data_IF_485386561804
#
_entry.id   IF_485386561804
#
_cell.length_a   1.000
_cell.length_b   1.000
_cell.length_c   1.000
_cell.angle_alpha   90.00
_cell.angle_beta   90.00
_cell.angle_gamma   90.00
#
_symmetry.space_group_name_H-M   'P 1'
#
loop_
_entity.id
_entity.type
_entity.pdbx_description
1 polymer ?
#
# COMPACT_ATOMS: atom_id res chain seq x y z
N UNK A 1 16.42 37.98 -10.59
CA UNK A 1 15.02 37.76 -10.85
C UNK A 1 15.20 36.27 -10.38
N UNK A 2 14.71 35.18 -9.18
CA UNK A 2 15.23 34.59 -8.46
C UNK A 2 14.02 33.09 -9.37
N UNK A 3 14.52 32.29 -9.99
CA UNK A 3 13.38 31.39 -10.84
C UNK A 3 14.01 29.47 -9.87
N UNK A 4 12.59 29.55 -9.28
CA UNK A 4 12.67 27.97 -8.19
C UNK A 4 12.42 26.96 -9.36
N UNK A 5 12.94 26.01 -9.75
CA UNK A 5 13.01 24.90 -10.62
C UNK A 5 12.14 23.31 -10.04
N UNK A 6 11.99 23.48 -8.76
CA UNK A 6 11.16 22.42 -7.66
C UNK A 6 10.59 23.81 -6.62
N UNK A 7 9.47 23.13 -6.91
CA UNK A 7 8.78 23.45 -5.53
C UNK A 7 9.25 22.57 -4.30
N UNK A 8 9.08 23.49 -3.44
CA UNK A 8 9.41 23.21 -1.78
C UNK A 8 8.94 21.60 -1.81
N UNK A 9 9.39 20.35 -1.44
CA UNK A 9 9.42 19.24 -0.87
C UNK A 9 8.31 19.34 0.59
N UNK A 10 6.85 19.29 0.23
CA UNK A 10 6.19 19.42 1.21
C UNK A 10 6.69 18.24 2.41
N UNK A 11 7.05 18.12 3.26
CA UNK A 11 7.47 17.22 4.46
C UNK A 11 6.20 16.72 5.04
N UNK A 12 5.77 15.58 5.21
CA UNK A 12 4.68 14.88 6.50
C UNK A 12 5.84 14.34 7.16
N UNK A 13 5.75 14.67 8.83
CA UNK A 13 5.79 14.08 10.12
C UNK A 13 4.78 13.82 10.57
N UNK A 14 5.56 12.30 11.62
CA UNK A 14 4.27 11.88 12.24
C UNK A 14 5.56 11.07 13.40
N UNK A 15 5.14 11.64 15.06
CA UNK A 15 5.41 11.32 15.87
C UNK A 15 5.35 10.13 16.30
N UNK A 16 6.23 8.92 16.44
CA UNK A 16 6.33 7.22 16.74
C UNK A 16 7.17 7.35 18.25
N UNK A 17 6.36 7.09 19.17
CA UNK A 17 7.61 6.27 20.33
C UNK A 17 7.61 5.04 20.47
N UNK A 18 7.02 4.48 19.63
CA UNK A 18 7.30 2.51 19.92
C UNK A 18 6.72 2.28 18.90
N UNK A 19 7.02 1.06 17.91
CA UNK A 19 7.19 0.20 17.43
C UNK A 19 6.51 -0.97 17.60
N UNK A 20 5.33 -1.58 17.58
CA UNK A 20 4.51 -2.38 17.81
C UNK A 20 4.06 -3.17 16.90
N UNK A 21 3.53 -2.27 15.70
CA UNK A 21 1.88 -2.89 14.70
C UNK A 21 3.22 -3.61 13.68
N UNK A 22 2.43 -4.36 12.87
CA UNK A 22 3.61 -5.74 11.92
C UNK A 22 2.73 -5.46 10.86
N UNK A 23 3.87 -4.63 9.56
CA UNK A 23 3.62 -4.82 8.22
C UNK A 23 4.27 -5.70 7.49
N UNK A 24 3.14 -6.24 6.69
CA UNK A 24 3.39 -7.22 5.44
C UNK A 24 4.39 -6.50 4.39
N UNK A 25 4.55 -7.43 3.61
CA UNK A 25 4.79 -6.86 2.21
C UNK A 25 5.67 -8.27 1.74
N UNK A 26 4.18 -7.98 0.17
CA UNK A 26 4.39 -8.83 -0.51
C UNK A 26 4.48 -9.08 -1.97
N UNK A 27 5.89 -9.75 -2.75
CA UNK A 27 5.17 -9.58 -3.87
C UNK A 27 4.50 -10.26 -4.93
N UNK A 28 4.27 -9.77 -5.87
CA UNK A 28 2.92 -10.16 -6.55
C UNK A 28 3.43 -10.99 -7.88
N UNK A 29 3.02 -12.29 -8.13
CA UNK A 29 3.51 -13.31 -9.15
C UNK A 29 1.96 -13.73 -9.71
N UNK A 30 2.46 -14.44 -11.33
CA UNK A 30 1.53 -14.78 -11.90
C UNK A 30 0.83 -16.35 -10.88
N UNK A 31 -0.19 -16.65 -11.05
CA UNK A 31 -1.07 -17.31 -9.87
C UNK A 31 -0.73 -17.71 -8.60
N UNK A 32 -0.73 -16.15 -7.68
CA UNK A 32 -0.41 -15.77 -6.72
C UNK A 32 -2.18 -15.81 -6.04
N UNK A 33 -2.12 -16.70 -5.33
CA UNK A 33 -3.78 -17.21 -4.37
C UNK A 33 -4.19 -16.30 -3.11
N UNK A 34 -5.27 -16.40 -2.93
CA UNK A 34 -5.23 -15.13 -1.46
C UNK A 34 -4.62 -15.96 -0.09
N UNK A 35 -3.97 -16.67 -0.07
CA UNK A 35 -3.67 -17.56 1.22
C UNK A 35 -2.69 -16.71 1.81
N UNK A 36 -1.60 -16.49 1.10
CA UNK A 36 -0.74 -15.67 1.52
C UNK A 36 -1.76 -14.56 2.68
N UNK A 37 -2.29 -13.67 1.91
CA UNK A 37 -2.91 -12.52 2.27
C UNK A 37 -3.73 -12.99 3.65
N UNK A 38 -4.53 -13.91 3.66
CA UNK A 38 -5.21 -14.85 4.87
C UNK A 38 -4.56 -14.94 5.85
N UNK A 39 -3.49 -15.35 5.50
CA UNK A 39 -2.48 -16.40 6.79
C UNK A 39 -1.51 -14.90 7.35
N UNK A 40 -2.19 -13.48 6.63
CA UNK A 40 -1.59 -12.06 7.51
C UNK A 40 -1.97 -11.96 8.46
N UNK A 41 -3.56 -11.97 7.89
CA UNK A 41 -4.82 -11.52 8.98
C UNK A 41 -4.28 -12.47 10.43
N UNK A 42 -4.67 -13.73 9.87
CA UNK A 42 -4.67 -14.72 11.19
C UNK A 42 -3.08 -14.55 12.12
N UNK A 43 -2.34 -14.41 11.52
CA UNK A 43 -0.79 -13.96 11.51
C UNK A 43 -0.86 -12.67 12.67
N UNK A 44 -1.99 -11.76 12.71
CA UNK A 44 -2.02 -10.22 13.67
C UNK A 44 -1.15 -9.16 12.73
N UNK A 45 -1.53 -9.27 11.35
CA UNK A 45 -0.32 -7.68 10.47
C UNK A 45 -1.67 -7.51 10.79
N UNK A 46 -0.86 -5.66 10.88
CA UNK A 46 -1.85 -4.58 10.98
C UNK A 46 -2.00 -3.81 9.76
N UNK A 47 -1.22 -3.96 8.25
CA UNK A 47 -0.80 -3.58 7.56
C UNK A 47 -0.50 -4.50 6.28
N UNK A 48 -0.70 -4.02 5.06
CA UNK A 48 0.09 -5.04 4.09
C UNK A 48 0.56 -4.51 2.86
N UNK A 49 1.33 -4.30 2.20
CA UNK A 49 1.89 -3.80 1.14
C UNK A 49 2.03 -4.88 0.01
N UNK A 50 1.87 -4.75 -0.95
CA UNK A 50 1.45 -4.99 -2.34
C UNK A 50 2.69 -4.80 -3.03
N UNK A 51 3.95 -5.78 -4.06
CA UNK A 51 4.00 -4.99 -5.12
C UNK A 51 3.67 -5.86 -6.09
N UNK A 52 2.68 -5.16 -6.55
CA UNK A 52 1.69 -5.87 -7.89
C UNK A 52 2.49 -5.64 -9.31
N UNK A 53 1.52 -5.76 -10.24
CA UNK A 53 2.46 -6.23 -11.67
C UNK A 53 1.95 -5.01 -12.03
N UNK A 54 3.12 -4.55 -13.23
CA UNK A 54 3.05 -3.30 -13.83
C UNK A 54 2.32 -2.39 -13.49
N UNK A 55 1.64 -1.82 -13.65
CA UNK A 55 0.50 -0.01 -13.02
C UNK A 55 0.18 -1.01 -11.96
N UNK A 56 0.47 -1.42 -11.47
CA UNK A 56 -0.23 -2.37 -9.67
C UNK A 56 -1.65 -2.97 -10.36
N UNK A 57 -1.35 -3.94 -10.92
CA UNK A 57 -2.45 -4.74 -10.94
C UNK A 57 -2.15 -6.29 -9.90
N UNK A 58 -3.32 -6.96 -9.91
CA UNK A 58 -3.06 -7.90 -9.10
C UNK A 58 -3.84 -9.23 -10.05
N UNK A 59 -3.35 -10.70 -9.81
CA UNK A 59 -4.42 -11.83 -10.43
C UNK A 59 -5.56 -12.08 -9.55
N UNK A 60 -6.96 -11.86 -10.43
CA UNK A 60 -8.10 -12.20 -9.69
C UNK A 60 -8.27 -12.98 -8.48
N UNK A 61 -7.89 -13.70 -8.27
CA UNK A 61 -7.78 -14.92 -7.02
C UNK A 61 -7.09 -14.07 -5.32
N UNK A 62 -6.02 -13.03 -5.76
CA UNK A 62 -5.84 -12.00 -5.12
C UNK A 62 -6.74 -11.35 -4.46
N UNK A 63 -7.95 -10.88 -5.56
CA UNK A 63 -8.78 -9.91 -5.16
C UNK A 63 -9.55 -10.37 -3.71
N UNK A 64 -10.17 -11.41 -3.61
CA UNK A 64 -10.46 -12.25 -2.24
C UNK A 64 -9.62 -11.73 -1.20
N UNK A 65 -8.42 -12.31 -1.17
CA UNK A 65 -7.51 -11.62 -0.12
C UNK A 65 -7.41 -10.33 0.37
N UNK A 66 -7.29 -9.10 -1.01
CA UNK A 66 -7.25 -8.04 -0.73
C UNK A 66 -9.06 -7.30 0.09
N UNK A 67 -10.03 -8.10 -0.33
CA UNK A 67 -11.50 -7.64 0.05
C UNK A 67 -11.18 -7.89 1.53
N UNK A 68 -10.65 -9.42 2.46
CA UNK A 68 -10.88 -9.48 3.17
C UNK A 68 -9.92 -8.93 4.31
N UNK A 69 -8.49 -8.61 3.75
CA UNK A 69 -8.06 -7.55 4.72
C UNK A 69 -8.44 -6.31 4.74
N UNK A 70 -9.35 -5.27 3.50
CA UNK A 70 -10.18 -4.51 4.19
C UNK A 70 -11.02 -4.86 4.86
N UNK A 71 -11.91 -5.46 4.93
CA UNK A 71 -13.17 -5.82 5.72
C UNK A 71 -12.65 -6.37 7.00
N UNK A 72 -11.27 -6.36 7.06
CA UNK A 72 -10.47 -6.55 8.56
C UNK A 72 -10.09 -5.29 9.30
N UNK A 73 -10.52 -3.93 8.46
CA UNK A 73 -9.90 -3.01 8.52
C UNK A 73 -8.00 -2.91 8.30
N UNK A 74 -7.71 -3.75 7.83
CA UNK A 74 -6.20 -3.83 7.67
C UNK A 74 -5.99 -3.31 6.04
N UNK A 75 -5.34 -1.96 6.33
CA UNK A 75 -4.93 -1.15 5.27
C UNK A 75 -4.18 -2.01 4.50
N UNK A 76 -4.08 -1.57 3.01
CA UNK A 76 -4.04 -2.41 2.07
C UNK A 76 -2.77 -1.01 0.75
N UNK A 77 -1.65 -1.22 0.84
CA UNK A 77 -0.74 -0.46 0.23
C UNK A 77 -0.49 -0.75 -1.53
N UNK A 78 -0.47 -0.44 -1.90
CA UNK A 78 0.16 -0.91 -3.79
C UNK A 78 1.08 0.15 -3.99
N UNK A 79 1.73 -0.72 -4.44
CA UNK A 79 2.96 -0.14 -5.23
C UNK A 79 3.36 -1.18 -6.65
N UNK A 80 4.00 -0.37 -7.64
CA UNK A 80 4.57 -1.35 -8.61
C UNK A 80 5.46 -2.08 -8.43
N UNK A 81 6.32 -3.18 -8.87
CA UNK A 81 7.33 -4.11 -8.63
C UNK A 81 8.47 -3.31 -9.69
N UNK A 82 7.37 -2.44 -10.99
CA UNK A 82 8.90 -1.96 -12.08
C UNK A 82 9.36 -1.03 -11.30
N UNK A 83 10.56 -1.02 -11.70
CA UNK A 83 11.78 0.12 -10.70
C UNK A 83 10.86 1.45 -11.54
N UNK A 84 10.77 1.78 -12.66
CA UNK A 84 10.37 3.19 -13.31
C UNK A 84 8.77 2.59 -13.10
N UNK A 85 8.32 1.92 -12.68
CA UNK A 85 6.73 1.70 -12.48
C UNK A 85 5.68 2.48 -11.76
N UNK A 86 4.70 3.27 -12.21
CA UNK A 86 3.78 3.73 -11.47
C UNK A 86 2.72 2.72 -11.39
N UNK A 87 2.59 2.31 -10.09
CA UNK A 87 0.88 1.93 -10.17
C UNK A 87 -0.59 2.90 -9.98
N UNK A 88 -1.40 2.58 -10.69
CA UNK A 88 -2.73 3.84 -11.24
C UNK A 88 -3.66 2.87 -11.27
N UNK A 89 -4.69 3.76 -11.02
CA UNK A 89 -6.47 2.84 -11.65
C UNK A 89 -6.13 3.38 -12.62
N UNK A 90 -6.10 2.12 -13.91
CA UNK A 90 -5.81 2.59 -15.20
C UNK A 90 -7.23 1.32 -15.61
N UNK A 91 -7.10 0.47 -14.93
CA UNK A 91 -7.74 -0.79 -15.64
C UNK A 91 -8.88 -1.62 -14.51
N UNK A 92 -10.31 -1.33 -15.38
CA UNK A 92 -11.55 -1.97 -14.37
C UNK A 92 -11.94 -3.51 -14.78
N UNK A 93 -10.76 -4.32 -14.95
CA UNK A 93 -10.92 -5.65 -14.62
C UNK A 93 -11.03 -6.08 -13.38
N UNK A 94 -11.11 -7.30 -13.30
CA UNK A 94 -11.43 -8.37 -12.01
C UNK A 94 -9.75 -8.19 -11.28
N UNK A 95 -9.30 -7.30 -10.43
CA UNK A 95 -7.79 -7.20 -10.05
C UNK A 95 -6.77 -6.10 -10.87
N UNK A 96 -7.62 -5.09 -11.42
CA UNK A 96 -7.06 -4.18 -11.94
C UNK A 96 -7.25 -3.07 -11.59
N UNK A 97 -6.25 -1.97 -11.99
CA UNK A 97 -5.70 -0.94 -10.52
C UNK A 97 -6.82 -0.24 -10.67
N UNK A 98 -7.91 0.09 -11.29
CA UNK A 98 -9.30 1.26 -10.98
C UNK A 98 -9.83 0.50 -9.69
N UNK A 99 -10.43 -1.22 -10.10
CA UNK A 99 -11.34 -1.59 -9.06
C UNK A 99 -10.58 -1.71 -7.79
N UNK A 100 -9.57 -2.26 -7.77
CA UNK A 100 -8.45 -2.37 -6.89
C UNK A 100 -8.17 -0.96 -5.71
N UNK A 101 -8.28 0.06 -6.37
CA UNK A 101 -8.59 2.30 -5.89
C UNK A 101 -10.36 2.00 -5.62
N UNK A 102 -10.93 1.76 -6.14
CA UNK A 102 -12.47 1.99 -5.70
C UNK A 102 -12.36 0.88 -4.63
N UNK A 103 -12.21 -0.23 -4.28
CA UNK A 103 -12.39 -1.14 -3.22
C UNK A 103 -11.28 0.03 -2.19
N UNK A 104 -10.90 0.92 -1.72
CA UNK A 104 -9.98 1.58 -1.22
C UNK A 104 -8.50 1.07 -0.88
N UNK A 105 -7.98 0.53 -1.96
CA UNK A 105 -6.65 0.17 -1.97
C UNK A 105 -5.84 1.63 -1.76
N UNK A 106 -4.85 2.01 -1.25
CA UNK A 106 -4.25 2.66 -1.13
C UNK A 106 -2.64 2.68 -2.10
N UNK A 107 -2.92 3.74 -3.21
CA UNK A 107 -1.37 4.25 -4.09
C UNK A 107 -0.38 4.50 -3.41
N UNK A 108 0.74 3.97 -3.70
CA UNK A 108 1.91 4.62 -3.24
C UNK A 108 2.64 5.08 -4.25
N UNK A 109 2.32 5.69 -5.44
CA UNK A 109 3.21 6.52 -6.52
C UNK A 109 5.01 6.97 -5.77
N UNK A 110 5.60 6.24 -6.56
CA UNK A 110 7.17 6.67 -6.75
C UNK A 110 7.97 6.20 -5.83
N UNK A 111 7.56 5.19 -4.67
CA UNK A 111 7.93 4.45 -3.75
C UNK A 111 8.30 3.10 -4.18
N UNK A 112 9.31 2.78 -3.91
CA UNK A 112 9.73 1.38 -3.49
C UNK A 112 8.37 0.20 -2.44
N UNK A 113 8.53 -0.84 -2.61
CA UNK A 113 7.56 -1.68 -1.39
C UNK A 113 8.29 -1.23 0.03
N UNK A 114 9.52 -1.39 -0.04
CA UNK A 114 10.11 -1.65 1.45
C UNK A 114 10.06 -0.02 1.93
N UNK A 115 10.21 1.06 1.10
CA UNK A 115 9.89 2.61 1.46
C UNK A 115 8.22 2.51 2.12
N UNK A 116 7.40 2.39 1.08
CA UNK A 116 6.02 1.98 1.39
C UNK A 116 5.57 1.60 2.94
N UNK A 117 6.45 0.02 2.69
CA UNK A 117 6.52 -0.80 4.01
C UNK A 117 7.01 -0.06 5.45
N UNK A 118 7.83 0.91 5.21
CA UNK A 118 8.16 1.45 6.42
C UNK A 118 7.18 2.82 6.70
N UNK A 119 6.90 3.41 5.42
CA UNK A 119 5.79 4.99 5.49
C UNK A 119 4.99 4.07 6.64
N UNK A 120 4.17 3.01 5.89
CA UNK A 120 2.84 2.25 6.52
C UNK A 120 3.44 1.82 7.93
N UNK A 121 4.29 1.64 8.50
CA UNK A 121 4.87 0.92 9.74
C UNK A 121 4.62 2.72 10.39
N UNK A 122 5.37 3.26 10.09
CA UNK A 122 4.82 4.69 10.87
C UNK A 122 3.62 5.21 11.24
N UNK A 123 3.00 5.16 9.76
CA UNK A 123 1.75 5.72 9.84
C UNK A 123 0.83 4.98 10.68
N UNK A 124 1.33 3.42 10.95
CA UNK A 124 0.16 2.92 12.26
C UNK A 124 0.92 2.87 13.78
N UNK A 125 1.90 3.15 13.58
CA UNK A 125 2.56 3.45 15.12
C UNK A 125 2.46 4.83 15.64
N UNK A 126 1.90 5.65 15.23
CA UNK A 126 2.02 7.10 14.98
C UNK A 126 1.05 7.81 16.99
N UNK A 127 1.46 8.40 17.46
CA UNK A 127 0.99 9.15 18.93
C UNK A 127 0.00 10.16 18.28
N UNK A 128 -0.50 10.65 19.19
CA UNK A 128 -1.10 12.07 19.24
C UNK A 128 -2.02 12.63 18.09
N UNK A 129 -2.03 12.18 17.04
CA UNK A 129 -3.13 12.57 16.18
C UNK A 129 -3.39 11.68 14.99
N UNK A 130 -4.31 10.89 15.20
CA UNK A 130 -4.31 9.88 14.43
C UNK A 130 -4.57 10.53 12.87
N UNK A 131 -3.85 10.11 12.26
CA UNK A 131 -3.43 10.25 10.34
C UNK A 131 -4.74 9.14 9.67
N UNK A 132 -5.14 9.94 8.84
CA UNK A 132 -5.67 8.91 7.61
C UNK A 132 -4.74 8.55 6.76
N UNK A 133 -4.71 6.98 7.04
CA UNK A 133 -3.23 6.63 5.94
C UNK A 133 -3.18 6.76 4.65
N UNK A 134 -4.41 6.70 4.33
CA UNK A 134 -5.14 6.95 2.86
C UNK A 134 -4.04 8.45 2.00
N UNK A 135 -4.60 9.81 3.22
CA UNK A 135 -3.65 10.64 3.06
C UNK A 135 -2.48 11.06 3.34
N UNK A 136 -1.76 10.12 4.19
CA UNK A 136 -0.29 10.20 4.77
C UNK A 136 0.61 9.24 3.19
N UNK A 137 -0.36 8.74 2.25
CA UNK A 137 0.12 7.91 1.07
C UNK A 137 0.21 9.09 -0.19
#
# INVERSE_FOLDING_TARGET
>A
MIHFHHAPLQKQYVEVSTIEKKVALFKVYAGMEADLLLSAIDSGYNGVVLEGLGQGNVPPAVVTGIQALLDHQIPVVLVSRCFNGIAQGVYGYEGGGKMLEDMGVIYAPGISGQKARLKLLIGLNQVHSPIEVAHFF
#
